data_IF_104249774869
#
_entry.id   IF_104249774869
#
_cell.length_a   1.000
_cell.length_b   1.000
_cell.length_c   1.000
_cell.angle_alpha   90.00
_cell.angle_beta   90.00
_cell.angle_gamma   90.00
#
_symmetry.space_group_name_H-M   'P 1'
#
loop_
_entity.id
_entity.type
_entity.pdbx_description
1 polymer ?
#
# COMPACT_ATOMS: atom_id res chain seq x y z
N UNK A 1 -28.86 -5.32 7.63
CA UNK A 1 -27.79 -5.44 7.17
C UNK A 1 -27.40 -4.46 5.86
N UNK A 2 -26.92 -3.74 6.08
CA UNK A 2 -26.53 -2.83 4.68
C UNK A 2 -25.90 -3.74 3.68
N UNK A 3 -26.30 -3.23 2.40
CA UNK A 3 -25.70 -4.23 1.09
C UNK A 3 -24.41 -3.50 0.87
N UNK A 4 -23.41 -4.61 1.58
CA UNK A 4 -21.89 -4.23 1.47
C UNK A 4 -21.82 -4.19 0.05
N UNK A 5 -20.93 -3.04 -0.07
CA UNK A 5 -20.58 -2.20 -1.47
C UNK A 5 -19.29 -3.31 -1.91
N UNK A 6 -19.16 -4.27 -2.63
CA UNK A 6 -18.31 -4.82 -3.19
C UNK A 6 -17.50 -3.88 -4.74
N UNK A 7 -16.19 -4.27 -4.88
CA UNK A 7 -15.21 -3.83 -5.54
C UNK A 7 -15.54 -3.84 -7.39
N UNK A 8 -15.44 -3.59 -8.08
CA UNK A 8 -15.82 -3.20 -9.64
C UNK A 8 -14.52 -4.31 -10.68
N UNK A 9 -14.71 -5.18 -11.27
CA UNK A 9 -14.04 -5.71 -12.52
C UNK A 9 -13.75 -4.77 -13.39
N UNK A 10 -12.24 -4.48 -13.39
CA UNK A 10 -11.44 -3.28 -14.59
C UNK A 10 -12.10 -3.57 -15.75
N UNK A 11 -12.45 -4.85 -16.24
CA UNK A 11 -12.86 -5.02 -17.98
C UNK A 11 -14.20 -4.78 -17.97
N UNK A 12 -14.94 -5.32 -16.78
CA UNK A 12 -16.59 -5.29 -17.25
C UNK A 12 -17.65 -4.28 -16.32
N UNK A 13 -16.74 -3.87 -15.13
CA UNK A 13 -17.24 -3.17 -14.45
C UNK A 13 -18.66 -4.19 -13.44
N UNK A 14 -18.76 -4.85 -13.89
CA UNK A 14 -19.78 -5.95 -12.61
C UNK A 14 -18.95 -5.96 -11.37
N UNK A 15 -19.80 -5.94 -10.19
CA UNK A 15 -18.99 -6.52 -8.50
C UNK A 15 -18.28 -7.67 -9.33
N UNK A 16 -17.15 -7.76 -8.45
CA UNK A 16 -16.17 -8.88 -7.77
C UNK A 16 -16.90 -9.43 -6.71
N UNK A 17 -16.58 -11.26 -6.43
CA UNK A 17 -17.15 -12.17 -6.03
C UNK A 17 -15.59 -11.90 -5.06
N UNK A 18 -15.66 -12.07 -3.81
CA UNK A 18 -15.26 -12.70 -2.23
C UNK A 18 -15.37 -13.98 -2.23
N UNK A 19 -14.24 -15.07 -2.47
CA UNK A 19 -14.87 -16.27 -1.98
C UNK A 19 -14.49 -16.48 -0.94
N UNK A 20 -14.78 -17.44 0.14
CA UNK A 20 -14.46 -17.13 1.50
C UNK A 20 -14.14 -18.71 1.98
N UNK A 21 -14.69 -19.71 1.01
CA UNK A 21 -14.17 -21.06 1.24
C UNK A 21 -13.44 -21.72 -0.20
N UNK A 22 -12.47 -22.85 -0.14
CA UNK A 22 -11.69 -23.15 -1.53
C UNK A 22 -12.53 -23.88 -2.23
N UNK A 23 -13.97 -24.49 -2.04
CA UNK A 23 -14.99 -25.17 -2.42
C UNK A 23 -15.35 -23.79 -3.67
N UNK A 24 -15.05 -22.18 -3.74
CA UNK A 24 -15.83 -21.18 -4.07
C UNK A 24 -14.55 -20.55 -4.75
N UNK A 25 -13.44 -21.29 -4.85
CA UNK A 25 -12.55 -20.67 -5.36
C UNK A 25 -12.48 -21.22 -6.90
N UNK A 26 -11.83 -20.14 -7.94
CA UNK A 26 -12.01 -20.30 -9.36
C UNK A 26 -10.65 -20.50 -10.10
N UNK A 27 -10.58 -21.76 -11.43
CA UNK A 27 -9.23 -21.53 -12.15
C UNK A 27 -9.74 -20.58 -13.02
N UNK A 28 -8.74 -19.37 -13.01
CA UNK A 28 -8.98 -18.96 -14.23
C UNK A 28 -7.91 -17.99 -14.84
N UNK A 29 -7.73 -17.87 -16.27
CA UNK A 29 -6.54 -17.19 -17.23
C UNK A 29 -6.80 -15.60 -16.84
N UNK A 30 -5.38 -15.16 -16.61
CA UNK A 30 -5.54 -14.26 -16.45
C UNK A 30 -5.75 -13.73 -17.86
N UNK A 31 -6.57 -12.22 -18.02
CA UNK A 31 -6.57 -11.50 -19.19
C UNK A 31 -5.53 -11.34 -19.95
N UNK A 32 -4.29 -10.62 -19.41
CA UNK A 32 -3.48 -9.91 -19.73
C UNK A 32 -2.38 -10.74 -20.11
N UNK A 33 -1.67 -11.93 -18.97
CA UNK A 33 -0.35 -12.48 -18.85
C UNK A 33 -0.74 -14.26 -19.76
N UNK A 34 -2.16 -14.47 -19.92
CA UNK A 34 -2.56 -15.78 -20.00
C UNK A 34 -2.23 -17.23 -19.64
N UNK A 35 -1.75 -16.71 -18.04
CA UNK A 35 -1.47 -17.91 -17.37
C UNK A 35 -2.35 -18.04 -16.28
N UNK A 36 -2.75 -19.33 -15.83
CA UNK A 36 -4.06 -19.72 -15.10
C UNK A 36 -3.35 -19.96 -13.71
N UNK A 37 -4.65 -19.19 -13.09
CA UNK A 37 -4.45 -19.27 -11.04
C UNK A 37 -5.72 -19.77 -10.52
N UNK A 38 -5.33 -20.43 -9.26
CA UNK A 38 -6.25 -20.69 -8.45
C UNK A 38 -7.00 -19.53 -8.08
N UNK A 39 -8.14 -18.66 -8.27
CA UNK A 39 -8.41 -17.05 -7.12
C UNK A 39 -9.81 -17.59 -6.40
N UNK A 40 -9.89 -16.41 -6.04
CA UNK A 40 -10.79 -16.42 -4.63
C UNK A 40 -11.44 -14.78 -4.70
N UNK A 41 -10.58 -14.20 -5.76
CA UNK A 41 -11.34 -13.36 -6.32
C UNK A 41 -11.00 -12.88 -7.75
N UNK A 42 -12.51 -12.76 -8.08
CA UNK A 42 -13.34 -12.86 -9.29
C UNK A 42 -14.43 -12.18 -10.02
N UNK A 43 -14.35 -12.01 -11.71
CA UNK A 43 -15.58 -11.59 -11.85
C UNK A 43 -16.21 -12.45 -12.36
N UNK A 44 -17.55 -12.60 -11.92
CA UNK A 44 -18.74 -13.77 -12.80
C UNK A 44 -18.82 -13.91 -14.50
N UNK A 45 -18.48 -12.98 -14.96
CA UNK A 45 -17.96 -13.11 -16.60
C UNK A 45 -16.94 -13.76 -16.46
N UNK A 46 -16.25 -14.25 -15.77
CA UNK A 46 -14.76 -15.08 -15.90
C UNK A 46 -13.70 -14.06 -15.78
N UNK A 47 -14.38 -12.76 -15.95
CA UNK A 47 -12.46 -11.91 -16.37
C UNK A 47 -12.16 -11.85 -15.13
N UNK A 48 -10.82 -12.16 -14.74
CA UNK A 48 -9.25 -12.53 -14.06
C UNK A 48 -7.81 -11.25 -14.05
N UNK A 49 -7.58 -10.38 -13.55
CA UNK A 49 -5.89 -10.12 -13.84
C UNK A 49 -5.41 -10.74 -12.83
N UNK A 50 -4.42 -11.08 -12.84
CA UNK A 50 -3.61 -11.27 -11.49
C UNK A 50 -2.42 -10.14 -10.99
N UNK A 51 -2.23 -10.36 -10.15
CA UNK A 51 -1.66 -9.61 -9.00
C UNK A 51 -0.41 -8.66 -9.76
N UNK A 52 0.21 -9.49 -10.75
CA UNK A 52 1.47 -8.98 -11.67
C UNK A 52 0.96 -8.37 -12.80
N UNK A 53 0.38 -8.38 -13.30
CA UNK A 53 -0.43 -7.73 -14.27
C UNK A 53 -1.11 -6.26 -13.71
N UNK A 54 -1.98 -6.51 -12.93
CA UNK A 54 -2.20 -5.43 -12.16
C UNK A 54 -1.66 -4.24 -11.92
N UNK A 55 -0.65 -4.70 -10.88
CA UNK A 55 0.54 -3.89 -10.47
C UNK A 55 1.75 -2.98 -11.25
N UNK A 56 1.80 -4.02 -11.98
CA UNK A 56 3.26 -3.68 -13.22
C UNK A 56 3.07 -1.99 -13.74
N UNK A 57 1.84 -1.36 -14.36
CA UNK A 57 2.10 -0.44 -14.72
C UNK A 57 2.46 0.87 -13.59
N UNK A 58 1.03 0.22 -12.43
CA UNK A 58 1.45 1.69 -10.98
C UNK A 58 2.75 1.40 -10.84
N UNK A 59 3.38 0.30 -10.70
CA UNK A 59 5.07 -0.28 -10.29
C UNK A 59 5.64 0.67 -10.70
N UNK A 60 6.05 0.70 -12.35
CA UNK A 60 6.50 1.55 -12.74
C UNK A 60 6.60 3.02 -12.59
N UNK A 61 5.41 3.73 -12.45
CA UNK A 61 5.05 4.94 -11.94
C UNK A 61 5.91 5.31 -10.78
N UNK A 62 5.22 4.39 -9.81
CA UNK A 62 5.97 4.48 -8.55
C UNK A 62 7.72 4.94 -8.30
N UNK A 63 8.10 3.45 -9.43
CA UNK A 63 9.47 3.17 -9.03
C UNK A 63 10.01 4.85 -10.14
N UNK A 64 9.78 5.24 -11.33
CA UNK A 64 10.40 6.68 -12.06
C UNK A 64 9.98 7.64 -10.84
N UNK A 65 8.79 8.14 -10.63
CA UNK A 65 8.61 9.09 -9.61
C UNK A 65 9.50 9.06 -8.45
N UNK A 66 10.09 8.14 -7.82
CA UNK A 66 10.96 8.15 -6.57
C UNK A 66 12.39 8.47 -7.14
N UNK A 67 12.64 8.05 -7.96
CA UNK A 67 13.75 7.92 -8.85
C UNK A 67 14.53 9.91 -9.08
N UNK A 68 13.26 10.35 -9.63
CA UNK A 68 13.41 11.40 -10.15
C UNK A 68 12.70 12.64 -8.94
N UNK A 69 11.84 12.41 -8.58
CA UNK A 69 11.41 13.55 -7.58
C UNK A 69 12.14 13.84 -6.30
N UNK A 70 12.51 14.98 -5.91
CA UNK A 70 12.66 16.12 -4.52
C UNK A 70 11.63 16.46 -3.58
N UNK A 71 10.18 15.81 -3.72
CA UNK A 71 9.34 15.82 -3.26
C UNK A 71 9.63 15.37 -1.39
N UNK A 72 9.81 16.53 -0.81
CA UNK A 72 10.26 16.08 0.95
C UNK A 72 8.67 15.17 1.74
N UNK A 73 7.73 16.06 1.22
CA UNK A 73 6.41 15.60 1.93
C UNK A 73 5.86 14.20 1.69
N UNK A 74 5.70 13.18 2.23
CA UNK A 74 5.22 12.06 1.98
C UNK A 74 4.17 11.68 1.41
N UNK A 75 3.00 12.47 2.30
CA UNK A 75 1.23 12.55 2.34
C UNK A 75 1.10 13.44 0.34
N UNK A 76 2.10 14.56 0.06
CA UNK A 76 1.80 15.26 -1.40
C UNK A 76 2.56 14.46 -2.39
N UNK A 77 3.74 13.59 -2.30
CA UNK A 77 4.24 12.73 -2.76
C UNK A 77 3.56 11.13 -3.08
N UNK A 78 2.34 10.58 -2.10
CA UNK A 78 1.59 9.83 -2.58
C UNK A 78 0.41 10.22 -3.33
N UNK A 79 -0.14 11.51 -2.94
CA UNK A 79 -1.30 12.12 -3.57
C UNK A 79 -0.44 12.40 -5.10
N UNK A 80 0.31 12.78 -5.30
CA UNK A 80 0.87 12.97 -6.53
C UNK A 80 0.94 12.10 -7.39
N UNK A 81 1.46 10.50 -7.11
CA UNK A 81 1.31 8.92 -7.33
C UNK A 81 0.49 8.43 -7.25
N UNK A 82 -0.67 8.66 -6.86
CA UNK A 82 -2.45 8.31 -6.13
C UNK A 82 -3.05 8.71 -7.21
N UNK A 83 -2.81 10.23 -8.04
CA UNK A 83 -3.51 10.82 -8.78
C UNK A 83 -3.15 10.48 -10.38
N UNK A 84 -2.20 9.11 -10.64
CA UNK A 84 -1.90 9.40 -11.79
C UNK A 84 -3.33 7.96 -12.92
N UNK A 85 -3.91 8.49 -13.73
CA UNK A 85 -4.82 7.83 -14.13
C UNK A 85 -5.01 6.50 -14.77
N UNK A 86 -3.47 5.49 -14.31
CA UNK A 86 -3.62 4.26 -14.34
C UNK A 86 -3.17 3.72 -12.65
N UNK A 87 -3.52 4.92 -12.03
CA UNK A 87 -3.03 4.50 -10.20
C UNK A 87 -4.72 4.12 -9.97
N UNK A 88 -5.05 2.89 -9.96
CA UNK A 88 -6.81 2.71 -9.25
C UNK A 88 -6.88 3.39 -7.95
N UNK A 89 -8.02 3.03 -7.32
CA UNK A 89 -8.74 3.50 -6.12
C UNK A 89 -8.36 2.08 -5.23
N UNK A 90 -7.85 0.56 -5.38
CA UNK A 90 -7.93 -0.33 -5.07
C UNK A 90 -7.09 -1.61 -6.17
N UNK A 91 -6.23 -1.85 -5.17
CA UNK A 91 -5.20 -2.80 -5.68
C UNK A 91 -3.86 -2.96 -5.20
N UNK A 92 -2.92 -3.85 -5.48
CA UNK A 92 -1.91 -4.00 -4.68
C UNK A 92 -0.62 -3.29 -5.03
N UNK A 93 -0.57 -2.41 -5.85
CA UNK A 93 -0.08 -0.91 -5.92
C UNK A 93 -0.06 -0.71 -4.61
N UNK A 94 -0.83 -0.41 -3.92
CA UNK A 94 -0.93 0.56 -2.76
C UNK A 94 -0.06 -0.14 -1.84
N UNK A 95 0.47 -1.32 -1.57
CA UNK A 95 1.27 -1.82 -1.23
C UNK A 95 2.61 -1.83 -0.76
N UNK A 96 3.12 -1.04 -2.33
CA UNK A 96 4.18 -1.08 -2.99
C UNK A 96 4.49 0.66 -2.55
N UNK A 97 3.45 1.20 -3.15
CA UNK A 97 3.44 2.95 -2.82
C UNK A 97 3.78 3.38 -1.56
N UNK A 98 3.31 2.43 -0.17
CA UNK A 98 3.62 2.92 0.92
C UNK A 98 5.08 2.99 1.35
N UNK A 99 5.91 1.94 1.13
CA UNK A 99 7.62 2.00 1.86
C UNK A 99 8.39 2.74 0.38
N UNK A 100 7.79 2.79 -0.38
CA UNK A 100 8.40 3.89 -1.37
C UNK A 100 8.78 5.18 -1.13
N UNK A 101 7.15 5.60 -0.78
CA UNK A 101 6.91 6.94 -0.43
C UNK A 101 7.88 7.17 1.01
N UNK A 102 7.52 6.41 2.00
CA UNK A 102 8.31 6.25 3.51
C UNK A 102 9.61 7.32 3.20
N UNK A 103 10.49 6.15 2.35
CA UNK A 103 11.79 5.73 2.05
C UNK A 103 12.68 6.71 1.33
N UNK A 104 11.49 7.33 0.36
CA UNK A 104 11.71 8.71 -0.76
C UNK A 104 11.88 9.50 0.20
N UNK A 105 10.35 9.95 0.98
CA UNK A 105 10.36 11.61 1.91
C UNK A 105 11.35 11.34 2.89
N UNK A 106 11.68 10.48 3.29
CA UNK A 106 13.28 10.25 4.39
C UNK A 106 14.61 10.71 3.71
N UNK A 107 14.99 10.09 2.36
CA UNK A 107 15.82 10.57 1.61
C UNK A 107 15.78 11.82 1.14
N UNK A 108 14.83 12.34 0.80
CA UNK A 108 14.73 13.73 0.52
C UNK A 108 14.84 14.75 1.20
N UNK A 109 14.35 14.63 2.82
CA UNK A 109 15.17 14.69 3.89
C UNK A 109 16.23 14.95 4.53
N UNK A 110 17.25 14.54 3.83
CA UNK A 110 18.59 13.86 4.41
C UNK A 110 18.35 13.29 5.73
N UNK A 111 17.76 12.65 5.69
CA UNK A 111 17.55 11.49 6.80
C UNK A 111 18.71 10.16 6.40
N UNK A 112 19.75 10.53 7.49
CA UNK A 112 20.61 8.89 7.26
C UNK A 112 19.73 8.04 7.95
N UNK A 113 19.91 6.57 7.63
CA UNK A 113 20.06 5.45 8.21
C UNK A 113 20.45 5.53 9.97
N UNK A 114 20.09 4.64 10.79
CA UNK A 114 20.34 4.24 11.92
C UNK A 114 22.29 4.24 12.32
N UNK A 115 22.66 3.51 11.07
CA UNK A 115 23.68 3.06 10.87
C UNK A 115 24.66 3.68 9.99
N UNK A 116 24.25 4.98 9.85
CA UNK A 116 25.14 6.42 9.47
C UNK A 116 25.12 6.49 8.14
N UNK A 117 24.66 5.23 7.12
CA UNK A 117 24.55 5.50 5.79
C UNK A 117 23.56 6.20 5.31
N UNK A 118 23.58 7.15 3.78
CA UNK A 118 22.04 7.20 3.33
C UNK A 118 21.43 6.59 2.52
N UNK A 119 20.18 7.24 2.74
CA UNK A 119 19.52 6.32 1.49
C UNK A 119 19.48 6.48 0.65
N UNK A 120 19.49 5.53 -0.30
CA UNK A 120 20.05 5.61 -1.62
C UNK A 120 18.72 5.10 -2.87
N UNK A 121 18.49 5.09 -4.03
CA UNK A 121 17.32 4.38 -4.61
C UNK A 121 17.43 2.87 -4.57
N UNK A 122 18.82 2.61 -4.03
CA UNK A 122 18.35 0.80 -4.87
C UNK A 122 17.51 0.39 -3.00
N UNK A 123 17.74 1.45 -1.86
CA UNK A 123 16.78 0.94 -1.14
C UNK A 123 15.47 0.85 -0.92
N UNK A 124 14.71 2.37 -1.92
CA UNK A 124 13.70 2.69 -2.18
C UNK A 124 13.44 0.87 -3.04
N UNK A 125 14.12 0.90 -4.03
CA UNK A 125 14.06 -0.27 -5.19
C UNK A 125 13.83 -1.36 -4.37
N UNK A 126 14.32 -1.53 -3.66
CA UNK A 126 13.97 -3.27 -2.51
C UNK A 126 13.02 -3.14 -1.50
N UNK A 127 12.22 -2.12 -1.33
CA UNK A 127 11.42 -1.31 -0.76
C UNK A 127 9.97 -2.46 -1.54
N UNK A 128 10.01 -1.36 -3.08
CA UNK A 128 9.12 -1.62 -3.97
C UNK A 128 9.09 -3.44 -4.19
N UNK A 129 10.43 -3.71 -4.45
CA UNK A 129 10.63 -5.37 -4.49
C UNK A 129 9.84 -6.52 -3.69
N UNK A 130 10.40 -6.22 -2.22
CA UNK A 130 9.89 -6.72 -1.21
C UNK A 130 8.11 -6.95 -1.19
N UNK A 131 7.79 -5.27 -0.79
CA UNK A 131 6.31 -5.10 -1.15
C UNK A 131 5.07 -5.52 -2.51
N UNK A 132 5.74 -5.72 -3.19
CA UNK A 132 5.28 -6.28 -4.65
C UNK A 132 4.72 -7.88 -4.42
N UNK A 133 5.26 -8.36 -3.57
CA UNK A 133 5.29 -9.87 -3.05
C UNK A 133 3.86 -9.83 -2.27
N UNK A 134 3.21 -8.65 -1.96
CA UNK A 134 2.16 -8.91 -0.98
C UNK A 134 0.98 -8.51 -1.52
N UNK A 135 0.46 -9.89 -1.53
CA UNK A 135 -0.99 -10.28 -2.80
C UNK A 135 -1.74 -9.41 -2.34
N UNK A 136 -3.02 -9.30 -3.40
CA UNK A 136 -4.11 -8.65 -3.95
C UNK A 136 -5.01 -8.89 -2.50
N UNK A 137 -5.82 -8.33 -1.89
CA UNK A 137 -6.85 -8.98 -0.79
C UNK A 137 -6.54 -9.45 0.55
N UNK A 138 -5.54 -9.24 0.81
CA UNK A 138 -4.89 -9.75 2.29
C UNK A 138 -5.68 -8.95 3.34
N UNK A 139 -5.69 -7.85 3.42
CA UNK A 139 -6.35 -7.23 4.00
C UNK A 139 -7.89 -8.17 4.64
N UNK A 140 -8.69 -8.38 3.64
CA UNK A 140 -10.04 -9.18 4.22
C UNK A 140 -9.66 -10.74 4.05
N UNK A 141 -8.65 -11.11 3.68
CA UNK A 141 -8.37 -12.48 3.64
C UNK A 141 -7.23 -13.73 4.49
N UNK A 142 -6.71 -12.56 4.92
CA UNK A 142 -5.33 -12.58 6.13
C UNK A 142 -5.03 -11.96 7.17
N UNK A 143 -6.36 -10.89 6.79
CA UNK A 143 -6.15 -9.84 8.62
C UNK A 143 -4.79 -8.53 8.13
N UNK A 144 -4.33 -9.09 7.30
CA UNK A 144 -2.86 -7.89 7.26
C UNK A 144 -2.89 -6.76 5.89
N UNK A 145 -3.46 -5.86 6.15
CA UNK A 145 -3.72 -4.84 5.33
C UNK A 145 -2.00 -4.59 4.64
N UNK A 146 -2.18 -4.71 3.05
CA UNK A 146 -0.55 -4.40 1.96
C UNK A 146 -0.08 -3.22 2.39
N UNK A 147 -0.69 -2.16 2.89
CA UNK A 147 -0.48 -0.63 2.95
C UNK A 147 0.33 -1.16 3.95
N UNK A 148 -0.33 -1.76 5.65
CA UNK A 148 0.12 -1.73 6.65
C UNK A 148 1.63 -2.33 6.63
N UNK A 149 1.35 -3.62 6.39
CA UNK A 149 2.83 -4.23 6.37
C UNK A 149 4.12 -3.22 5.75
N UNK A 150 3.57 -2.86 4.47
CA UNK A 150 4.66 -1.77 3.73
C UNK A 150 5.16 -0.79 4.26
N UNK A 151 5.05 -0.34 5.53
CA UNK A 151 5.20 -0.05 6.55
C UNK A 151 6.53 -0.04 7.60
N UNK A 152 6.33 -1.39 8.06
CA UNK A 152 6.88 -2.21 8.74
C UNK A 152 8.39 -2.95 7.72
N UNK A 153 7.79 -2.66 6.16
CA UNK A 153 8.92 -3.32 5.28
C UNK A 153 9.91 -1.67 5.22
N UNK A 154 9.15 -0.64 5.02
CA UNK A 154 10.06 0.67 5.26
C UNK A 154 11.15 0.81 6.07
N UNK A 155 10.40 0.48 7.42
CA UNK A 155 11.49 0.36 8.38
C UNK A 155 12.36 -0.42 8.80
N UNK A 156 12.11 -2.05 7.85
CA UNK A 156 13.18 -2.98 8.19
C UNK A 156 14.69 -2.73 7.04
N UNK A 157 13.94 -1.59 5.86
CA UNK A 157 15.38 -1.23 5.07
C UNK A 157 16.13 -0.14 6.09
N UNK A 158 15.37 0.48 6.24
CA UNK A 158 15.72 1.92 7.23
C UNK A 158 16.76 1.74 8.35
N UNK A 159 15.96 0.05 8.67
CA UNK A 159 17.10 0.33 10.05
C UNK A 159 18.27 -1.18 9.87
N UNK A 160 18.15 -1.36 8.38
CA UNK A 160 19.10 -3.11 8.39
C UNK A 160 18.64 -4.04 8.79
N UNK A 161 17.44 -4.67 9.18
CA UNK A 161 16.35 -5.55 9.74
C UNK A 161 16.58 -6.65 8.67
N UNK A 162 17.08 -7.92 9.62
CA UNK A 162 17.22 -9.53 8.89
C UNK A 162 16.29 -10.20 10.18
N UNK A 163 16.12 -11.11 9.41
CA UNK A 163 15.50 -12.37 10.90
C UNK A 163 16.65 -12.23 12.33
N UNK A 164 17.50 -12.32 11.81
CA UNK A 164 18.70 -12.59 13.07
C UNK A 164 19.25 -10.89 13.82
N UNK A 165 18.52 -9.55 13.28
CA UNK A 165 18.94 -8.93 14.12
C UNK A 165 17.98 -8.28 14.90
N UNK A 166 18.09 -7.84 16.31
CA UNK A 166 17.14 -8.15 17.38
C UNK A 166 16.58 -7.01 17.17
N UNK A 167 16.93 -6.17 17.50
CA UNK A 167 16.19 -4.55 17.82
C UNK A 167 15.38 -4.16 16.42
N UNK A 168 16.40 -3.52 15.01
CA UNK A 168 15.65 -3.57 13.91
C UNK A 168 14.37 -4.34 13.35
N UNK A 169 14.46 -6.06 13.46
CA UNK A 169 12.95 -7.08 13.56
C UNK A 169 12.69 -6.12 13.86
N UNK A 170 12.12 -6.25 15.19
CA UNK A 170 11.33 -5.85 16.40
C UNK A 170 10.70 -4.40 16.01
N UNK A 171 11.57 -3.32 16.15
CA UNK A 171 10.80 -2.20 15.29
C UNK A 171 10.29 -2.17 13.94
N UNK A 172 10.41 -3.09 12.92
CA UNK A 172 9.99 -3.50 11.70
C UNK A 172 8.29 -4.36 12.31
N UNK A 173 8.63 -5.31 13.02
CA UNK A 173 6.97 -6.32 13.39
C UNK A 173 6.00 -5.01 14.13
N UNK A 174 6.78 -3.92 15.25
CA UNK A 174 6.03 -2.88 16.34
C UNK A 174 5.31 -2.28 15.18
N UNK A 175 6.55 -1.80 13.92
CA UNK A 175 5.64 -0.85 13.05
C UNK A 175 4.37 -1.37 12.22
N UNK A 176 4.55 -2.66 11.55
CA UNK A 176 4.03 -3.12 10.89
C UNK A 176 2.36 -3.03 12.13
N UNK A 177 2.38 -3.52 13.09
CA UNK A 177 1.55 -3.88 14.18
C UNK A 177 0.35 -2.33 14.67
N UNK A 178 1.38 -1.13 14.68
CA UNK A 178 0.51 -0.10 14.83
C UNK A 178 0.04 0.32 13.58
N UNK A 179 0.45 0.55 12.15
CA UNK A 179 -0.28 0.75 11.33
C UNK A 179 -1.52 -0.16 11.30
N UNK A 180 -1.32 -1.63 11.23
CA UNK A 180 -2.80 -2.24 11.45
C UNK A 180 -3.36 -1.98 12.37
N UNK A 181 -3.34 -1.99 13.43
CA UNK A 181 -4.03 -0.84 14.24
C UNK A 181 -4.94 0.17 13.97
N UNK A 182 -4.14 1.24 12.95
CA UNK A 182 -4.53 2.26 12.69
C UNK A 182 -5.62 2.20 11.82
N UNK A 183 -5.10 1.15 11.27
CA UNK A 183 -6.14 1.03 9.59
C UNK A 183 -7.62 0.15 10.05
N UNK A 184 -7.53 -0.63 11.35
CA UNK A 184 -8.89 -1.14 12.02
C UNK A 184 -9.68 -0.19 12.24
N UNK A 185 -10.59 0.26 11.45
CA UNK A 185 -11.11 2.00 11.59
C UNK A 185 -13.08 1.59 11.37
N UNK A 186 -13.19 0.65 11.22
CA UNK A 186 -14.56 -0.45 10.74
C UNK A 186 -15.15 0.45 9.88
N UNK A 187 -13.98 1.04 9.31
CA UNK A 187 -15.24 2.04 7.77
C UNK A 187 -15.08 0.88 6.53
N UNK A 188 -15.98 1.07 5.49
CA UNK A 188 -15.70 0.76 4.01
C UNK A 188 -14.05 0.56 3.59
N UNK A 189 -14.47 -0.54 2.78
CA UNK A 189 -12.86 -0.89 2.15
C UNK A 189 -12.37 0.29 1.16
N UNK A 190 -10.88 1.45 1.70
CA UNK A 190 -9.99 2.35 0.78
C UNK A 190 -8.50 2.03 1.04
N UNK A 191 -8.22 1.57 -0.16
CA UNK A 191 -6.55 1.38 -0.22
C UNK A 191 -5.95 2.68 -0.05
N UNK A 192 -6.66 3.80 -0.32
CA UNK A 192 -5.73 5.36 -0.41
C UNK A 192 -6.03 5.70 1.59
N UNK A 193 -7.46 5.18 1.89
CA UNK A 193 -7.08 5.68 3.50
C UNK A 193 -6.18 4.97 4.38
N UNK A 194 -5.97 3.37 3.71
CA UNK A 194 -4.88 2.78 4.33
C UNK A 194 -3.86 3.36 4.29
N UNK A 195 -3.31 3.90 3.08
CA UNK A 195 -1.90 4.77 2.24
C UNK A 195 -1.88 5.32 3.66
N UNK A 196 -2.82 6.88 3.86
CA UNK A 196 -2.62 8.36 4.45
C UNK A 196 -2.59 7.78 5.98
N UNK A 197 -3.48 6.49 6.33
CA UNK A 197 -3.17 6.06 8.07
C UNK A 197 -1.95 5.33 7.85
N UNK A 198 -1.49 5.06 7.09
CA UNK A 198 -0.38 4.24 7.42
C UNK A 198 1.43 4.72 7.42
N UNK A 199 1.04 6.21 6.58
CA UNK A 199 2.06 7.48 6.05
C UNK A 199 1.93 8.17 7.42
N UNK A 200 0.88 8.09 8.28
CA UNK A 200 0.52 8.90 9.50
C UNK A 200 1.01 8.59 10.41
N UNK A 201 0.94 7.04 10.77
CA UNK A 201 1.31 6.05 12.15
C UNK A 201 3.08 5.92 11.75
N UNK A 202 3.51 5.88 10.54
CA UNK A 202 5.09 5.91 10.57
C UNK A 202 5.99 7.11 10.82
N UNK A 203 5.17 8.40 10.23
CA UNK A 203 5.93 9.89 10.93
C UNK A 203 5.99 9.65 12.49
N UNK A 204 4.71 9.43 12.87
CA UNK A 204 4.17 9.43 14.94
C UNK A 204 5.85 7.99 15.71
N UNK A 205 5.39 7.13 14.51
CA UNK A 205 6.60 5.96 15.10
C UNK A 205 8.40 6.43 14.87
N UNK A 206 8.41 7.06 13.62
CA UNK A 206 9.90 7.94 14.25
C UNK A 206 10.14 9.00 14.81
N UNK A 207 9.04 9.34 14.76
CA UNK A 207 9.41 10.72 16.04
C UNK A 207 9.33 9.79 17.63
N UNK A 208 9.05 8.86 17.28
CA UNK A 208 8.94 8.42 18.82
C UNK A 208 10.14 8.09 19.41
N UNK A 209 10.39 6.81 17.75
CA UNK A 209 11.60 5.82 18.03
C UNK A 209 13.04 6.38 17.38
N UNK A 210 13.01 7.32 16.90
CA UNK A 210 14.09 7.90 16.23
C UNK A 210 14.24 9.51 16.15
N UNK A 211 13.61 9.83 16.69
CA UNK A 211 13.48 11.72 16.96
C UNK A 211 13.83 12.08 15.85
N UNK A 212 12.79 11.33 14.54
CA UNK A 212 12.91 12.11 13.32
C UNK A 212 11.91 12.89 13.01
N UNK A 213 11.53 13.88 12.75
CA UNK A 213 10.60 14.81 12.02
C UNK A 213 10.46 15.37 11.12
N UNK A 214 9.65 14.61 10.13
CA UNK A 214 9.60 15.62 8.80
C UNK A 214 8.55 16.73 9.00
N UNK A 215 8.49 17.75 7.90
CA UNK A 215 7.50 18.64 7.72
C UNK A 215 6.81 18.27 6.68
N UNK A 216 5.08 18.07 6.92
CA UNK A 216 4.04 17.41 6.45
C UNK A 216 2.88 18.47 6.31
N UNK A 217 2.05 18.71 5.15
CA UNK A 217 0.97 19.32 5.26
C UNK A 217 -0.10 18.15 5.57
N UNK A 218 -0.94 18.20 5.88
CA UNK A 218 -1.97 17.23 5.72
C UNK A 218 -3.00 17.73 4.87
N UNK A 219 -2.73 17.44 4.08
CA UNK A 219 -4.17 18.17 3.12
C UNK A 219 -5.24 17.25 2.54
N UNK A 220 -6.17 17.32 2.95
CA UNK A 220 -7.59 16.96 2.75
C UNK A 220 -7.87 15.54 1.83
N UNK A 221 -8.38 14.35 2.10
CA UNK A 221 -8.52 13.57 0.96
C UNK A 221 -8.77 14.03 -0.78
N UNK A 222 -8.49 14.19 -1.36
CA UNK A 222 -8.64 14.48 -2.84
C UNK A 222 -9.19 13.30 -3.59
N UNK A 223 -9.71 12.54 -3.41
CA UNK A 223 -10.18 11.09 -4.11
C UNK A 223 -11.19 10.54 -3.34
N UNK A 224 -12.54 11.31 -2.63
CA UNK A 224 -13.64 10.95 -2.58
C UNK A 224 -14.20 11.12 -3.51
N UNK A 225 -14.63 11.81 -4.68
CA UNK A 225 -15.26 12.00 -5.80
C UNK A 225 -14.98 10.79 -6.75
N UNK A 226 -13.93 9.74 -6.52
CA UNK A 226 -13.39 8.62 -7.62
C UNK A 226 -13.79 7.34 -6.72
N UNK A 227 -14.29 7.69 -5.56
CA UNK A 227 -14.41 6.12 -4.53
C UNK A 227 -15.94 6.03 -4.33
N UNK A 228 -16.64 5.09 -5.09
CA UNK A 228 -17.99 4.71 -4.82
C UNK A 228 -18.28 4.65 -3.62
N UNK A 229 -17.25 3.58 -2.74
CA UNK A 229 -17.68 3.52 -1.48
C UNK A 229 -17.13 4.35 -0.52
N UNK A 230 -16.85 5.80 -1.16
CA UNK A 230 -16.24 6.62 0.39
C UNK A 230 -17.57 7.10 1.09
N UNK A 231 -17.19 6.89 2.49
CA UNK A 231 -18.22 7.24 3.46
C UNK A 231 -17.84 8.90 3.84
N UNK A 232 -17.37 9.62 3.02
CA UNK A 232 -16.99 11.22 3.25
C UNK A 232 -16.71 11.36 4.79
N UNK A 233 -17.60 12.36 5.26
CA UNK A 233 -17.63 12.88 6.78
C UNK A 233 -17.43 11.80 7.76
N UNK A 234 -17.44 10.61 7.42
CA UNK A 234 -17.19 9.38 8.57
C UNK A 234 -15.72 8.92 8.38
N UNK A 235 -14.85 9.46 7.13
CA UNK A 235 -13.30 9.32 6.83
C UNK A 235 -12.29 9.96 7.51
N UNK A 236 -11.54 9.47 8.60
CA UNK A 236 -10.91 10.31 9.14
C UNK A 236 -9.78 11.18 8.48
N UNK A 237 -9.80 11.12 7.25
CA UNK A 237 -9.17 11.71 6.39
C UNK A 237 -9.72 12.49 5.14
N UNK A 238 -11.01 12.98 5.18
CA UNK A 238 -11.87 13.79 4.37
C UNK A 238 -11.00 14.94 4.12
#
# INVERSE_FOLDING_TARGET
MSKEKSDKCEICGKSLVYATTHKDYKDLTCSFCGKEFNTNIYCEKGHYICDNCHSKGPIEIIEKICEETDIKDPFELADLIMKHPNFKVYGPEHHVLTPAVILTSLRNNNVTKPNGDEISFFDIKEAIRRSSKIPGGWCGFYGSCGSGMGTGVAISIFTGATPSTNEPRSKANEMTSRSLAKIADNLEHCCKRSVKLSISETLSFLKEKFNIKLAYNYDKCVFSDINDKCEKEECPIY
#
